data_IF_145530605959
#
_entry.id   IF_145530605959
#
_cell.length_a   1.000
_cell.length_b   1.000
_cell.length_c   1.000
_cell.angle_alpha   90.00
_cell.angle_beta   90.00
_cell.angle_gamma   90.00
#
_symmetry.space_group_name_H-M   'P 1'
#
loop_
_entity.id
_entity.type
_entity.pdbx_description
1 polymer ?
#
# COMPACT_ATOMS: atom_id res chain seq x y z
N UNK A 1 -24.00 2.08 22.79
CA UNK A 1 -23.79 2.03 23.76
C UNK A 1 -23.88 4.01 24.43
N UNK A 2 -23.16 4.26 23.74
CA UNK A 2 -22.58 6.16 24.18
C UNK A 2 -23.18 6.50 22.49
N UNK A 3 -23.99 6.28 21.68
CA UNK A 3 -24.43 6.51 20.18
C UNK A 3 -25.77 7.02 20.53
N UNK A 4 -26.38 6.87 21.49
CA UNK A 4 -28.14 7.65 21.80
C UNK A 4 -27.99 8.28 22.87
N UNK A 5 -26.89 8.64 23.53
CA UNK A 5 -26.61 9.74 24.05
C UNK A 5 -26.07 11.00 23.10
N UNK A 6 -26.77 11.68 22.56
CA UNK A 6 -25.96 12.79 22.13
C UNK A 6 -26.47 14.15 22.99
N UNK A 7 -25.07 14.17 23.79
CA UNK A 7 -25.41 15.47 24.92
C UNK A 7 -25.32 16.52 23.89
N UNK A 8 -26.65 17.46 23.82
CA UNK A 8 -26.67 18.26 22.60
C UNK A 8 -25.97 19.45 23.03
N UNK A 9 -24.98 20.24 23.92
CA UNK A 9 -24.82 21.02 24.29
C UNK A 9 -23.08 20.66 24.91
N UNK A 10 -22.61 19.66 24.47
CA UNK A 10 -21.17 19.33 24.53
C UNK A 10 -20.29 18.97 22.99
N UNK A 11 -19.27 20.00 23.37
CA UNK A 11 -18.59 20.01 21.70
C UNK A 11 -17.13 18.94 22.19
N UNK A 12 -16.98 17.65 21.60
CA UNK A 12 -15.88 16.68 21.86
C UNK A 12 -15.09 17.41 21.21
N UNK A 13 -14.38 18.22 20.73
CA UNK A 13 -13.57 18.79 19.83
C UNK A 13 -12.78 19.82 20.81
N UNK A 14 -13.39 20.65 21.42
CA UNK A 14 -13.09 21.95 22.52
C UNK A 14 -13.14 21.51 24.20
N UNK A 15 -13.71 20.37 24.58
CA UNK A 15 -13.82 19.82 25.94
C UNK A 15 -12.76 18.66 26.60
N UNK A 16 -11.59 19.16 26.74
CA UNK A 16 -10.79 18.09 27.20
C UNK A 16 -11.41 17.29 28.35
N UNK A 17 -12.72 17.24 29.07
CA UNK A 17 -13.28 16.75 30.18
C UNK A 17 -14.55 15.59 29.70
N UNK A 18 -14.77 16.00 27.98
CA UNK A 18 -16.07 15.70 27.32
C UNK A 18 -16.44 14.40 27.49
N UNK A 19 -15.98 13.67 27.58
CA UNK A 19 -15.53 12.02 28.72
C UNK A 19 -15.97 12.09 29.79
N UNK A 20 -15.71 11.99 30.85
CA UNK A 20 -15.98 12.89 31.85
C UNK A 20 -17.41 13.00 32.02
N UNK A 21 -17.97 14.42 31.37
CA UNK A 21 -19.06 14.92 31.13
C UNK A 21 -19.85 14.31 30.65
N UNK A 22 -19.69 12.73 29.37
CA UNK A 22 -20.88 11.95 29.07
C UNK A 22 -20.90 11.35 30.10
N UNK A 23 -20.20 10.71 31.45
CA UNK A 23 -20.18 9.12 31.96
C UNK A 23 -20.58 9.95 33.13
N UNK A 24 -20.71 11.18 33.55
CA UNK A 24 -21.26 11.72 34.46
C UNK A 24 -22.79 11.68 34.38
N UNK A 25 -23.35 12.24 33.27
CA UNK A 25 -24.44 12.36 32.77
C UNK A 25 -25.23 10.89 33.02
N UNK A 26 -24.31 9.84 32.05
CA UNK A 26 -25.11 8.60 32.08
C UNK A 26 -24.93 7.89 33.20
N UNK A 27 -24.22 7.84 34.53
CA UNK A 27 -24.24 8.15 35.86
C UNK A 27 -25.65 8.60 37.10
N UNK A 28 -25.54 9.78 36.53
CA UNK A 28 -26.36 11.00 37.31
C UNK A 28 -27.78 10.64 37.21
N UNK A 29 -27.83 11.03 35.62
CA UNK A 29 -29.07 11.51 34.61
C UNK A 29 -30.00 10.33 34.42
N UNK A 30 -29.17 9.17 34.22
CA UNK A 30 -29.79 7.91 33.64
C UNK A 30 -29.88 7.13 34.80
N UNK A 31 -29.04 7.35 35.78
CA UNK A 31 -28.78 6.54 36.70
C UNK A 31 -28.29 4.94 36.62
N UNK A 32 -27.69 4.66 35.51
CA UNK A 32 -26.93 3.28 35.58
C UNK A 32 -26.07 3.10 36.19
N UNK A 33 -26.09 1.74 36.79
CA UNK A 33 -25.06 1.32 37.79
C UNK A 33 -23.53 1.29 37.24
N UNK A 34 -22.54 2.17 38.03
CA UNK A 34 -21.42 2.26 37.73
C UNK A 34 -20.51 1.53 37.73
N UNK A 35 -20.79 -0.17 37.94
CA UNK A 35 -20.17 -1.30 37.88
C UNK A 35 -20.31 -2.18 36.80
N UNK A 36 -21.48 -1.87 36.45
CA UNK A 36 -22.12 -2.33 35.23
C UNK A 36 -21.26 -2.04 34.09
N UNK A 37 -21.49 -0.05 34.15
CA UNK A 37 -20.68 0.55 32.88
C UNK A 37 -19.17 -0.05 33.02
N UNK A 38 -18.64 -0.15 34.01
CA UNK A 38 -17.22 -0.56 34.38
C UNK A 38 -16.61 -1.56 34.13
N UNK A 39 -17.75 -2.49 34.24
CA UNK A 39 -17.76 -3.69 33.38
C UNK A 39 -17.76 -4.26 31.95
N UNK A 40 -18.65 -3.08 31.28
CA UNK A 40 -18.40 -2.87 29.48
C UNK A 40 -17.27 -2.49 29.30
N UNK A 41 -16.96 -1.04 29.90
CA UNK A 41 -15.49 -0.51 29.83
C UNK A 41 -14.66 -1.82 29.69
N UNK A 42 -13.81 -2.45 30.71
CA UNK A 42 -13.43 -3.72 30.71
C UNK A 42 -13.19 -4.45 29.85
N UNK A 43 -14.71 -5.10 29.25
CA UNK A 43 -15.16 -6.03 28.01
C UNK A 43 -14.03 -5.12 27.01
N UNK A 44 -14.44 -4.04 26.80
CA UNK A 44 -14.62 -3.51 25.21
C UNK A 44 -12.77 -3.65 25.39
N UNK A 45 -12.39 -3.13 26.74
CA UNK A 45 -10.29 -3.28 26.15
C UNK A 45 -10.09 -4.65 26.46
N UNK A 46 -10.81 -5.25 26.91
CA UNK A 46 -10.10 -6.87 27.01
C UNK A 46 -10.32 -7.42 25.70
N UNK A 47 -11.43 -7.29 24.58
CA UNK A 47 -11.35 -7.89 23.56
C UNK A 47 -10.58 -6.75 22.58
N UNK A 48 -9.93 -5.90 22.20
CA UNK A 48 -9.12 -4.76 22.02
C UNK A 48 -7.90 -5.20 21.60
N UNK A 49 -7.58 -6.03 23.22
CA UNK A 49 -6.35 -6.38 23.71
C UNK A 49 -5.92 -7.57 23.04
N UNK A 50 -6.96 -8.72 23.28
CA UNK A 50 -6.99 -9.63 22.29
C UNK A 50 -6.78 -9.75 20.97
N UNK A 51 -7.43 -9.00 20.30
CA UNK A 51 -7.14 -8.33 19.12
C UNK A 51 -6.07 -7.94 18.53
N UNK A 52 -5.24 -7.22 19.57
CA UNK A 52 -4.33 -6.60 19.41
C UNK A 52 -2.97 -7.48 19.43
N UNK A 53 -3.26 -8.16 20.38
CA UNK A 53 -1.62 -9.34 20.89
C UNK A 53 -2.07 -10.56 19.99
N UNK A 54 -3.33 -11.00 19.53
CA UNK A 54 -3.34 -12.16 18.33
C UNK A 54 -2.68 -11.76 16.79
N UNK A 55 -1.99 -12.33 16.17
CA UNK A 55 -1.08 -11.89 15.25
C UNK A 55 -2.16 -11.50 14.08
N UNK A 56 -2.84 -12.39 13.70
CA UNK A 56 -4.11 -12.43 12.72
C UNK A 56 -5.23 -12.03 12.86
N UNK A 57 -6.05 -11.75 14.62
CA UNK A 57 -6.42 -10.74 14.39
C UNK A 57 -6.41 -9.17 13.85
N UNK A 58 -5.22 -8.94 14.99
CA UNK A 58 -4.31 -7.15 14.40
C UNK A 58 -4.57 -7.00 13.01
N UNK A 59 -4.23 -8.33 12.15
CA UNK A 59 -4.03 -7.95 10.81
C UNK A 59 -5.39 -8.14 10.15
N UNK A 60 -6.12 -8.67 10.16
CA UNK A 60 -7.73 -8.86 9.34
C UNK A 60 -8.50 -7.95 9.46
N UNK A 61 -8.95 -7.54 11.13
CA UNK A 61 -9.11 -6.62 11.10
C UNK A 61 -8.38 -4.94 11.02
N UNK A 62 -7.45 -4.83 11.03
CA UNK A 62 -6.53 -3.84 10.59
C UNK A 62 -7.20 -3.88 9.74
N UNK A 63 -7.16 -4.41 8.69
CA UNK A 63 -7.54 -4.42 7.59
C UNK A 63 -8.88 -3.83 7.04
N UNK A 64 -9.56 -4.49 7.73
CA UNK A 64 -11.59 -4.20 7.36
C UNK A 64 -11.63 -2.66 8.04
N UNK A 65 -10.99 -2.36 8.97
CA UNK A 65 -10.92 -1.08 9.65
C UNK A 65 -10.33 0.32 8.48
N UNK A 66 -9.02 -0.34 8.02
CA UNK A 66 -8.93 0.77 7.13
C UNK A 66 -9.75 0.93 5.75
N UNK A 67 -10.59 -0.25 5.70
CA UNK A 67 -11.57 0.04 4.77
C UNK A 67 -12.57 0.81 5.63
N UNK A 68 -13.23 0.56 6.38
CA UNK A 68 -14.61 1.06 6.98
C UNK A 68 -14.64 1.57 8.35
N UNK A 69 -14.40 2.29 8.82
CA UNK A 69 -14.31 2.02 9.81
C UNK A 69 -15.71 1.77 10.71
N UNK A 70 -16.40 2.17 10.30
CA UNK A 70 -17.96 1.74 11.11
C UNK A 70 -18.29 0.19 11.36
N UNK A 71 -17.16 -0.54 10.71
CA UNK A 71 -17.20 -2.13 10.84
C UNK A 71 -17.06 -2.41 12.36
N UNK A 72 -16.48 -1.76 12.69
CA UNK A 72 -16.04 -1.79 14.40
C UNK A 72 -17.41 -2.59 15.52
N UNK A 73 -18.31 -2.16 15.53
CA UNK A 73 -19.77 -2.63 16.02
C UNK A 73 -19.89 -3.71 15.63
N UNK A 74 -19.90 -4.36 14.42
CA UNK A 74 -20.46 -5.12 13.85
C UNK A 74 -18.84 -6.40 14.32
N UNK A 75 -17.71 -5.93 14.19
CA UNK A 75 -16.73 -7.02 14.71
C UNK A 75 -16.91 -6.96 16.23
N UNK A 76 -17.24 -6.58 17.05
CA UNK A 76 -17.07 -6.58 18.47
C UNK A 76 -18.39 -7.34 18.90
N UNK A 77 -19.74 -7.38 18.04
CA UNK A 77 -20.91 -8.12 18.09
C UNK A 77 -20.52 -9.31 18.11
N UNK A 78 -19.78 -9.67 16.26
CA UNK A 78 -19.66 -10.60 16.09
C UNK A 78 -18.46 -11.70 17.18
N UNK A 79 -17.26 -11.01 17.64
CA UNK A 79 -16.87 -11.61 18.40
C UNK A 79 -17.37 -12.25 19.82
N UNK A 80 -18.23 -11.05 20.21
CA UNK A 80 -18.92 -11.63 21.35
C UNK A 80 -20.07 -13.02 21.72
N UNK A 81 -20.49 -13.17 20.01
CA UNK A 81 -21.49 -13.80 19.83
C UNK A 81 -20.86 -15.66 19.26
N UNK A 82 -19.72 -15.19 18.54
CA UNK A 82 -19.39 -16.45 17.76
C UNK A 82 -18.43 -17.26 18.44
N UNK A 83 -18.06 -18.79 17.82
CA UNK A 83 -16.62 -19.19 18.34
C UNK A 83 -15.70 -18.51 17.77
N UNK A 84 -14.53 -18.66 18.19
CA UNK A 84 -13.33 -17.90 18.15
C UNK A 84 -12.85 -18.38 16.20
N UNK A 85 -13.23 -19.87 16.06
CA UNK A 85 -12.85 -20.13 14.48
C UNK A 85 -14.01 -19.07 13.67
N UNK A 86 -15.27 -19.54 13.96
CA UNK A 86 -16.30 -18.56 13.01
C UNK A 86 -16.21 -17.10 12.98
N UNK A 87 -15.38 -16.57 14.04
CA UNK A 87 -15.12 -14.59 14.27
C UNK A 87 -13.87 -14.82 12.90
N UNK A 88 -13.05 -15.85 12.99
CA UNK A 88 -11.75 -15.72 11.93
C UNK A 88 -12.47 -16.44 10.68
N UNK A 89 -13.52 -16.80 10.64
CA UNK A 89 -14.07 -17.21 8.90
C UNK A 89 -14.78 -16.30 8.57
N UNK A 90 -15.20 -15.72 9.66
CA UNK A 90 -16.22 -14.39 8.90
C UNK A 90 -15.51 -13.27 8.90
N UNK A 91 -14.39 -12.92 9.56
CA UNK A 91 -13.11 -11.98 8.64
C UNK A 91 -12.66 -12.13 7.40
N UNK A 92 -12.20 -13.82 7.31
CA UNK A 92 -12.17 -13.93 5.49
C UNK A 92 -13.18 -13.82 4.49
N UNK A 93 -14.48 -14.34 5.21
CA UNK A 93 -15.65 -13.85 4.19
C UNK A 93 -15.59 -12.02 4.07
N UNK A 94 -15.43 -11.28 5.20
CA UNK A 94 -15.54 -9.83 5.36
C UNK A 94 -14.18 -9.67 4.17
N UNK A 95 -13.04 -9.64 4.18
CA UNK A 95 -12.20 -9.12 3.44
C UNK A 95 -12.44 -9.68 1.70
N UNK A 96 -13.32 -11.48 1.74
CA UNK A 96 -13.44 -11.52 0.30
C UNK A 96 -14.48 -10.67 -0.87
N UNK A 97 -15.59 -10.43 0.40
CA UNK A 97 -16.90 -9.67 0.12
C UNK A 97 -16.51 -8.12 -0.06
N UNK A 98 -15.12 -7.65 0.69
CA UNK A 98 -14.65 -6.93 0.13
C UNK A 98 -13.85 -6.32 -1.28
N UNK A 99 -13.15 -7.07 -1.25
CA UNK A 99 -12.18 -7.22 -2.96
C UNK A 99 -13.41 -7.43 -3.60
N UNK A 100 -13.93 -9.03 -3.78
CA UNK A 100 -15.42 -8.86 -4.84
C UNK A 100 -15.68 -7.96 -5.29
N UNK A 101 -16.30 -6.65 -4.10
CA UNK A 101 -17.13 -5.73 -4.81
C UNK A 101 -15.96 -4.84 -5.52
N UNK A 102 -15.16 -4.65 -4.62
CA UNK A 102 -14.17 -3.65 -5.81
C UNK A 102 -13.36 -4.27 -7.08
N UNK A 103 -13.68 -5.14 -6.78
CA UNK A 103 -13.24 -5.67 -8.88
C UNK A 103 -14.19 -5.48 -9.41
N UNK A 104 -15.37 -5.41 -8.96
CA UNK A 104 -16.46 -5.27 -10.00
C UNK A 104 -16.26 -6.49 -11.11
N UNK A 105 -16.54 -7.68 -10.65
CA UNK A 105 -16.49 -8.76 -12.03
C UNK A 105 -15.25 -8.85 -12.40
N UNK A 106 -14.45 -8.07 -12.61
CA UNK A 106 -12.82 -8.14 -13.05
C UNK A 106 -12.25 -9.32 -12.21
N UNK A 107 -11.14 -10.15 -13.13
CA UNK A 107 -10.50 -10.17 -12.50
C UNK A 107 -8.96 -9.49 -12.38
N UNK A 108 -8.06 -10.13 -11.70
CA UNK A 108 -6.79 -8.98 -11.00
C UNK A 108 -6.12 -8.82 -12.52
N UNK A 109 -6.11 -9.91 -13.47
CA UNK A 109 -5.22 -9.47 -14.50
C UNK A 109 -5.89 -8.32 -16.11
N UNK A 110 -7.02 -7.99 -15.48
CA UNK A 110 -7.82 -6.82 -16.02
C UNK A 110 -8.42 -5.62 -14.98
N UNK A 111 -7.28 -5.74 -13.37
CA UNK A 111 -7.06 -4.21 -13.16
C UNK A 111 -5.99 -3.40 -13.63
N UNK A 112 -6.13 -2.55 -14.20
CA UNK A 112 -5.73 -1.02 -14.66
C UNK A 112 -5.86 0.04 -13.59
N UNK A 113 -4.56 0.67 -13.90
CA UNK A 113 -4.21 1.84 -12.79
C UNK A 113 -5.49 3.05 -12.61
N UNK A 114 -6.15 3.02 -14.32
CA UNK A 114 -6.76 4.59 -14.07
C UNK A 114 -8.07 3.93 -13.94
N UNK A 115 -8.53 2.59 -14.40
CA UNK A 115 -10.08 2.57 -14.22
C UNK A 115 -10.34 1.45 -12.80
N UNK A 116 -9.26 0.69 -11.95
CA UNK A 116 -9.36 0.05 -10.75
C UNK A 116 -8.69 0.42 -9.95
N UNK A 117 -8.30 1.80 -9.48
CA UNK A 117 -7.25 2.26 -8.77
C UNK A 117 -7.29 1.84 -7.23
N UNK A 118 -9.03 1.24 -6.98
CA UNK A 118 -9.70 1.22 -5.66
C UNK A 118 -9.17 -0.21 -5.14
N UNK A 119 -9.59 -1.09 -6.64
CA UNK A 119 -9.07 -2.29 -6.06
C UNK A 119 -8.01 -2.68 -6.25
N UNK A 120 -7.00 -1.95 -7.15
CA UNK A 120 -5.17 -2.00 -6.71
C UNK A 120 -5.23 -1.77 -5.70
N UNK A 121 -5.49 -0.64 -4.67
CA UNK A 121 -5.04 -0.31 -3.65
C UNK A 121 -5.21 -1.02 -2.28
N UNK A 122 -6.33 -1.69 -2.72
CA UNK A 122 -7.04 -3.21 -1.49
C UNK A 122 -6.04 -3.81 -1.76
N UNK A 123 -5.94 -4.69 -3.35
CA UNK A 123 -4.85 -5.83 -3.04
C UNK A 123 -3.55 -5.50 -2.60
N UNK A 124 -2.93 -4.41 -3.02
CA UNK A 124 -1.60 -4.70 -2.72
C UNK A 124 -1.67 -4.32 -1.02
N UNK A 125 -2.26 -3.31 -0.56
CA UNK A 125 -2.69 -3.87 0.71
C UNK A 125 -2.55 -4.98 1.34
N UNK A 126 -3.86 -5.91 1.11
CA UNK A 126 -4.18 -6.91 1.79
C UNK A 126 -2.52 -8.32 1.35
N UNK A 127 -1.86 -7.67 -0.17
CA UNK A 127 -0.71 -8.71 0.05
C UNK A 127 0.35 -8.27 0.77
N UNK A 128 0.44 -7.33 1.49
CA UNK A 128 1.37 -6.86 2.33
C UNK A 128 1.13 -7.59 3.29
N UNK A 129 -0.60 -7.51 3.85
CA UNK A 129 -0.69 -8.09 5.21
C UNK A 129 -0.57 -9.63 5.02
N UNK A 130 -1.12 -10.45 4.09
CA UNK A 130 -1.16 -11.91 3.85
C UNK A 130 0.60 -12.43 3.51
N UNK A 131 1.40 -11.62 3.55
CA UNK A 131 2.55 -11.52 2.68
C UNK A 131 3.22 -11.86 4.73
N UNK A 132 2.83 -10.93 5.34
CA UNK A 132 3.11 -10.91 6.64
C UNK A 132 2.51 -12.55 7.39
N UNK A 133 1.58 -12.65 7.18
CA UNK A 133 0.47 -13.87 8.25
C UNK A 133 0.93 -14.58 7.39
N UNK A 134 1.41 -15.45 6.27
CA UNK A 134 2.16 -16.46 5.88
C UNK A 134 3.39 -16.68 6.72
N UNK A 135 4.00 -15.66 6.99
CA UNK A 135 5.30 -15.99 7.58
C UNK A 135 4.97 -16.27 9.22
N UNK A 136 4.71 -17.44 9.32
CA UNK A 136 4.63 -17.70 11.04
C UNK A 136 5.55 -17.31 12.03
N UNK A 137 7.05 -17.26 11.23
CA UNK A 137 8.38 -17.22 12.27
C UNK A 137 8.41 -15.94 12.32
N UNK A 138 7.75 -14.97 11.71
CA UNK A 138 8.03 -13.45 12.23
C UNK A 138 6.89 -13.10 12.98
N UNK A 139 7.37 -11.95 14.13
CA UNK A 139 6.26 -11.18 15.04
C UNK A 139 6.03 -9.57 13.96
N UNK A 140 6.38 -9.72 12.85
CA UNK A 140 6.57 -8.20 12.20
C UNK A 140 5.08 -8.13 12.12
N UNK A 141 4.21 -6.82 12.23
CA UNK A 141 3.26 -6.28 12.31
C UNK A 141 3.07 -5.55 11.04
N UNK A 142 1.92 -4.90 10.76
CA UNK A 142 1.46 -3.83 9.50
C UNK A 142 1.76 -2.73 10.56
N UNK A 143 1.94 -1.45 10.16
CA UNK A 143 1.90 -0.26 10.65
C UNK A 143 0.78 0.65 10.37
N UNK A 144 -0.76 -0.48 10.73
CA UNK A 144 -1.42 0.66 10.49
C UNK A 144 -2.09 1.81 10.88
N UNK A 145 -0.92 2.84 11.47
CA UNK A 145 -1.05 3.71 12.92
C UNK A 145 -0.14 4.73 11.60
N UNK A 146 0.72 4.08 11.01
CA UNK A 146 1.47 5.29 10.03
C UNK A 146 -0.10 4.61 8.31
N UNK A 147 0.00 3.83 8.24
CA UNK A 147 -1.23 3.74 7.09
C UNK A 147 -2.18 4.99 6.64
N UNK A 148 -2.81 4.73 8.33
CA UNK A 148 -3.96 5.77 8.68
C UNK A 148 -3.47 6.86 8.95
N UNK A 149 -2.75 7.37 8.90
CA UNK A 149 -2.62 9.07 9.38
C UNK A 149 -1.39 10.11 8.62
N UNK A 150 -0.66 8.82 7.13
CA UNK A 150 0.42 9.12 6.13
C UNK A 150 -0.52 9.07 5.09
N UNK A 151 -0.45 9.70 3.69
CA UNK A 151 -0.92 9.15 3.12
C UNK A 151 -0.56 8.52 1.46
N UNK A 152 -1.67 7.57 1.38
CA UNK A 152 -0.66 6.25 0.79
C UNK A 152 -1.26 6.16 -0.54
N UNK A 153 -0.34 5.93 -1.52
CA UNK A 153 -1.03 6.04 -3.19
C UNK A 153 -0.16 5.18 -3.92
N UNK A 154 -0.27 4.76 -5.16
CA UNK A 154 0.34 3.35 -5.72
C UNK A 154 1.55 4.42 -6.44
N UNK A 155 2.36 3.91 -6.62
CA UNK A 155 3.65 3.94 -7.16
C UNK A 155 3.75 2.95 -8.22
N UNK A 156 4.35 3.21 -9.80
CA UNK A 156 4.58 2.68 -10.95
C UNK A 156 5.53 2.21 -10.68
N UNK A 157 6.41 0.95 -10.78
CA UNK A 157 7.69 0.29 -10.37
C UNK A 157 8.55 0.64 -11.63
N UNK A 158 8.19 0.67 -12.99
CA UNK A 158 8.64 1.23 -14.19
C UNK A 158 7.94 2.30 -14.88
N UNK A 159 8.68 3.29 -14.77
CA UNK A 159 8.85 4.72 -15.27
C UNK A 159 7.65 4.34 -16.46
N UNK A 160 6.52 5.76 -16.71
CA UNK A 160 5.31 6.05 -17.24
C UNK A 160 6.64 6.66 -18.70
N UNK A 161 7.12 6.75 -19.46
CA UNK A 161 7.72 7.25 -20.68
C UNK A 161 7.37 8.14 -21.47
N UNK A 162 6.01 8.17 -20.89
CA UNK A 162 4.92 9.18 -21.94
C UNK A 162 5.70 11.25 -21.22
N UNK A 163 6.61 10.93 -19.91
CA UNK A 163 7.14 12.13 -19.18
C UNK A 163 8.73 12.93 -19.49
N UNK A 164 9.03 12.94 -20.70
CA UNK A 164 10.30 13.16 -20.95
C UNK A 164 10.60 14.73 -20.55
N UNK A 165 11.57 14.96 -19.72
CA UNK A 165 11.69 16.69 -18.92
C UNK A 165 11.87 17.01 -20.54
N UNK A 166 11.42 18.40 -19.85
CA UNK A 166 11.21 19.46 -21.26
C UNK A 166 11.83 21.14 -20.56
N UNK A 167 11.19 21.14 -19.66
CA UNK A 167 12.00 22.55 -19.00
C UNK A 167 13.43 22.35 -18.48
N UNK A 168 13.70 23.41 -18.18
CA UNK A 168 15.84 23.28 -18.43
C UNK A 168 15.59 22.79 -16.95
N UNK A 169 14.85 22.85 -15.78
CA UNK A 169 14.72 22.73 -14.69
C UNK A 169 14.86 20.96 -14.61
N UNK A 170 13.57 20.87 -15.24
CA UNK A 170 13.39 19.33 -15.01
C UNK A 170 14.51 18.50 -15.50
N UNK A 171 15.07 18.71 -16.44
CA UNK A 171 15.93 18.57 -17.64
C UNK A 171 17.80 18.22 -16.47
N UNK A 172 17.87 19.04 -16.04
CA UNK A 172 19.03 19.29 -14.85
C UNK A 172 19.25 18.10 -13.74
N UNK A 173 17.32 17.97 -12.78
CA UNK A 173 17.25 17.39 -11.93
C UNK A 173 17.46 15.81 -12.67
N UNK A 174 16.89 15.54 -13.95
CA UNK A 174 16.72 14.04 -14.02
C UNK A 174 18.67 13.90 -14.52
N UNK A 175 19.01 14.80 -15.17
CA UNK A 175 20.88 14.45 -15.13
C UNK A 175 21.45 14.14 -14.10
N UNK A 176 21.33 14.79 -12.68
CA UNK A 176 21.51 14.43 -11.43
C UNK A 176 21.39 13.66 -10.84
N UNK A 177 19.50 12.90 -11.04
CA UNK A 177 19.64 11.54 -10.94
C UNK A 177 20.40 10.68 -11.85
N UNK A 178 20.29 10.92 -13.44
CA UNK A 178 21.19 9.42 -13.65
C UNK A 178 22.82 9.80 -13.35
N UNK A 179 22.99 10.97 -13.06
CA UNK A 179 24.58 10.86 -12.63
C UNK A 179 24.70 9.89 -11.24
N UNK A 180 23.79 10.01 -10.57
CA UNK A 180 23.95 9.45 -9.28
C UNK A 180 24.15 7.95 -9.16
N UNK A 181 23.73 7.09 -10.65
CA UNK A 181 23.80 6.01 -11.31
C UNK A 181 25.52 5.43 -11.24
N UNK A 182 26.19 6.54 -11.60
CA UNK A 182 27.79 6.56 -12.13
C UNK A 182 27.80 5.02 -13.51
N UNK A 183 26.92 5.35 -14.52
CA UNK A 183 26.86 4.80 -15.94
C UNK A 183 27.82 5.58 -17.07
N UNK A 184 28.48 4.76 -17.63
CA UNK A 184 29.65 4.78 -18.58
C UNK A 184 29.24 5.63 -19.58
N UNK A 185 28.04 5.57 -19.87
CA UNK A 185 27.12 6.45 -20.91
C UNK A 185 27.15 8.28 -20.69
N UNK A 186 27.57 8.13 -18.95
CA UNK A 186 27.59 9.48 -18.66
C UNK A 186 29.31 9.92 -18.68
N UNK A 187 30.20 9.65 -19.39
CA UNK A 187 31.78 9.64 -19.07
C UNK A 187 31.61 10.31 -19.99
N UNK A 188 32.48 12.10 -19.91
CA UNK A 188 32.70 12.94 -20.92
C UNK A 188 31.57 13.69 -21.37
N UNK A 189 30.65 13.77 -20.77
CA UNK A 189 29.32 14.49 -20.84
C UNK A 189 29.39 15.89 -20.64
N UNK A 190 29.46 16.73 -20.73
CA UNK A 190 29.35 18.24 -20.30
C UNK A 190 27.65 18.48 -20.28
N UNK A 191 27.31 18.21 -19.05
CA UNK A 191 25.96 18.74 -18.57
C UNK A 191 25.54 20.31 -18.72
N UNK A 192 25.93 21.02 -18.79
CA UNK A 192 25.98 22.47 -19.12
C UNK A 192 25.30 22.11 -20.76
N UNK A 193 26.24 22.05 -21.24
CA UNK A 193 26.09 21.50 -22.82
C UNK A 193 24.57 21.21 -22.99
N UNK A 194 24.30 19.86 -22.80
CA UNK A 194 23.28 19.14 -22.66
C UNK A 194 22.22 20.26 -22.14
N UNK A 195 21.90 20.64 -20.91
CA UNK A 195 21.12 21.80 -20.50
C UNK A 195 20.81 23.18 -21.78
N UNK A 196 22.06 23.57 -21.89
CA UNK A 196 21.89 24.50 -22.91
C UNK A 196 21.60 24.39 -24.34
N UNK A 197 21.48 23.24 -24.19
CA UNK A 197 20.83 23.03 -26.17
C UNK A 197 19.37 23.60 -26.49
N UNK A 198 19.98 24.49 -27.35
CA UNK A 198 18.11 25.08 -27.15
C UNK A 198 17.30 24.29 -28.37
N UNK A 199 18.21 22.75 -29.13
CA UNK A 199 17.43 22.08 -29.78
C UNK A 199 16.72 20.95 -28.83
N UNK A 200 17.30 20.48 -27.75
CA UNK A 200 17.21 19.33 -26.94
C UNK A 200 17.69 18.09 -27.97
N UNK A 201 18.94 18.74 -28.65
CA UNK A 201 18.98 17.38 -29.12
C UNK A 201 20.08 16.40 -28.85
N UNK A 202 20.93 16.89 -28.20
CA UNK A 202 22.09 16.41 -27.19
C UNK A 202 21.13 15.24 -25.85
N UNK A 203 20.21 16.21 -25.36
CA UNK A 203 19.47 15.96 -24.35
C UNK A 203 18.92 14.12 -25.19
N UNK A 204 18.13 14.89 -25.54
CA UNK A 204 17.03 13.83 -26.10
C UNK A 204 17.92 12.23 -27.18
N UNK A 205 19.10 12.66 -27.10
CA UNK A 205 20.40 11.41 -27.47
C UNK A 205 20.34 10.74 -26.55
N UNK A 206 21.17 11.58 -25.30
CA UNK A 206 21.39 11.06 -23.98
C UNK A 206 20.25 10.01 -23.92
N UNK A 207 18.85 10.97 -22.90
CA UNK A 207 17.63 10.47 -22.94
C UNK A 207 17.67 9.07 -23.43
N UNK A 208 17.19 8.99 -24.97
CA UNK A 208 17.53 7.41 -25.72
C UNK A 208 17.91 6.62 -25.36
N UNK A 209 19.25 6.66 -24.96
CA UNK A 209 20.60 6.16 -24.85
C UNK A 209 20.33 5.50 -23.31
N UNK A 210 20.00 5.83 -22.31
CA UNK A 210 19.78 5.74 -21.12
C UNK A 210 18.81 4.90 -20.82
N UNK A 211 17.42 5.42 -21.52
CA UNK A 211 15.84 4.74 -21.67
C UNK A 211 16.72 3.20 -22.75
N UNK A 212 16.81 3.13 -23.50
CA UNK A 212 17.66 1.47 -23.73
C UNK A 212 18.42 1.01 -23.16
N UNK A 213 19.61 1.24 -22.63
CA UNK A 213 20.19 0.74 -21.56
C UNK A 213 19.41 0.34 -20.43
N UNK A 214 18.21 0.67 -19.70
CA UNK A 214 17.11 0.65 -18.86
C UNK A 214 16.71 -0.82 -19.37
N UNK A 215 16.24 -0.45 -20.69
CA UNK A 215 15.46 -1.35 -21.55
C UNK A 215 13.95 -0.74 -21.21
N UNK A 216 13.42 0.23 -20.76
CA UNK A 216 12.67 1.41 -20.47
C UNK A 216 11.85 1.19 -21.83
N UNK A 217 12.28 1.40 -22.94
CA UNK A 217 11.82 2.35 -24.52
C UNK A 217 11.01 1.03 -24.85
N UNK A 218 11.24 -0.31 -24.53
CA UNK A 218 10.12 -1.52 -25.04
C UNK A 218 8.30 -1.41 -24.35
N UNK A 219 7.58 -1.45 -25.63
CA UNK A 219 6.52 -1.36 -25.21
C UNK A 219 6.27 -2.45 -23.70
N UNK A 220 5.27 -1.79 -23.17
CA UNK A 220 4.91 -2.78 -21.76
C UNK A 220 3.65 -2.30 -21.28
N UNK A 221 3.23 -3.02 -20.18
CA UNK A 221 1.44 -2.64 -19.71
C UNK A 221 2.19 -2.13 -18.22
N UNK A 222 1.94 -0.84 -18.68
CA UNK A 222 2.62 0.47 -17.08
C UNK A 222 0.90 0.28 -16.04
N UNK A 223 -0.18 0.08 -16.80
CA UNK A 223 -0.90 0.26 -16.00
C UNK A 223 -1.25 -1.12 -14.99
N UNK A 224 -0.94 -1.86 -15.62
CA UNK A 224 -1.29 -3.39 -14.85
C UNK A 224 -0.53 -3.51 -13.13
N UNK A 225 -1.22 -3.93 -12.65
CA UNK A 225 -0.92 -4.28 -11.20
C UNK A 225 0.31 -4.66 -11.16
N UNK A 226 0.63 -5.85 -12.16
CA UNK A 226 2.12 -6.41 -12.05
C UNK A 226 3.13 -5.44 -12.19
N UNK A 227 2.97 -3.87 -12.54
CA UNK A 227 3.81 -2.71 -12.40
C UNK A 227 3.29 -2.04 -11.27
N UNK A 228 2.87 -2.08 -10.61
CA UNK A 228 1.94 -1.32 -9.40
C UNK A 228 2.69 -1.80 -7.78
N UNK A 229 2.69 -0.52 -6.60
CA UNK A 229 3.01 -0.91 -5.43
C UNK A 229 2.61 -0.08 -4.75
N UNK A 230 2.32 -0.36 -3.14
CA UNK A 230 1.98 0.34 -2.37
C UNK A 230 2.73 1.18 -1.50
N UNK A 231 2.79 2.79 -1.95
CA UNK A 231 3.82 3.74 -1.37
C UNK A 231 3.36 4.56 -0.94
N UNK A 232 4.05 5.70 0.64
CA UNK A 232 3.91 6.59 0.89
C UNK A 232 3.72 7.81 0.02
N UNK A 233 3.02 8.40 -0.31
CA UNK A 233 3.01 10.16 -1.77
C UNK A 233 3.64 10.80 -1.35
N UNK A 234 4.55 10.68 -0.37
CA UNK A 234 5.82 11.69 0.00
C UNK A 234 7.20 11.12 -0.70
N UNK A 235 7.27 9.93 -0.66
CA UNK A 235 8.18 8.98 -1.46
C UNK A 235 7.78 9.11 -2.77
N UNK A 236 6.71 8.75 -3.34
CA UNK A 236 6.45 8.71 -4.74
C UNK A 236 6.65 9.89 -5.13
N UNK A 237 6.35 10.95 -5.02
CA UNK A 237 6.54 12.35 -5.04
C UNK A 237 7.84 12.90 -5.49
N UNK A 238 8.51 12.75 -4.80
CA UNK A 238 10.25 12.78 -4.13
C UNK A 238 11.01 12.63 -6.04
N UNK A 239 10.77 11.27 -6.68
CA UNK A 239 11.77 10.93 -7.94
C UNK A 239 10.54 11.09 -9.03
N UNK A 240 9.56 11.19 -9.15
CA UNK A 240 8.27 11.59 -10.10
C UNK A 240 8.27 10.14 -11.20
N UNK A 241 8.93 10.42 -12.13
CA UNK A 241 8.86 9.83 -13.26
C UNK A 241 9.89 9.08 -13.33
N UNK A 242 10.88 8.98 -12.37
CA UNK A 242 12.30 8.52 -12.59
C UNK A 242 12.13 7.14 -13.34
N UNK A 243 13.64 6.73 -14.23
CA UNK A 243 13.76 5.05 -14.32
C UNK A 243 13.74 4.58 -12.93
N UNK A 244 13.27 3.38 -13.37
CA UNK A 244 13.31 1.80 -11.80
C UNK A 244 14.80 1.87 -11.04
N UNK A 245 15.72 2.11 -11.83
CA UNK A 245 17.08 2.44 -10.96
C UNK A 245 17.51 3.21 -9.89
N UNK A 246 16.89 4.43 -10.28
CA UNK A 246 16.68 5.93 -9.22
C UNK A 246 15.31 5.23 -8.26
N UNK A 247 14.03 4.93 -8.81
CA UNK A 247 13.77 4.48 -7.43
C UNK A 247 14.09 3.56 -6.74
N UNK A 248 14.13 2.47 -7.32
CA UNK A 248 15.27 1.65 -6.48
C UNK A 248 15.79 1.99 -5.42
N UNK A 249 17.12 2.40 -6.04
CA UNK A 249 17.84 3.32 -5.20
C UNK A 249 17.26 3.80 -3.85
N UNK A 250 16.45 4.60 -4.18
CA UNK A 250 15.50 5.58 -2.65
C UNK A 250 15.00 4.77 -2.47
N UNK A 251 14.21 3.72 -2.59
CA UNK A 251 13.42 2.63 -1.57
C UNK A 251 14.53 1.99 -0.72
N UNK A 252 15.46 1.38 -1.52
CA UNK A 252 16.34 1.06 -0.81
C UNK A 252 17.23 1.97 0.28
N UNK A 253 17.45 3.45 0.29
CA UNK A 253 18.00 3.78 1.15
C UNK A 253 17.42 4.36 2.18
N UNK A 254 15.56 4.22 1.89
CA UNK A 254 14.54 4.56 2.60
C UNK A 254 14.75 3.13 3.95
N UNK A 255 14.73 2.50 3.13
CA UNK A 255 14.20 0.97 3.38
C UNK A 255 15.61 1.12 4.76
N UNK A 256 16.40 1.25 4.59
CA UNK A 256 18.07 1.33 5.19
C UNK A 256 18.04 1.86 6.03
N UNK A 257 17.74 3.25 6.04
CA UNK A 257 16.93 4.52 6.89
C UNK A 257 15.89 4.02 7.83
N UNK A 258 15.00 3.49 7.73
CA UNK A 258 14.45 2.53 8.86
C UNK A 258 12.66 3.21 8.74
N UNK A 259 12.89 4.05 7.62
CA UNK A 259 11.53 4.62 6.59
C UNK A 259 10.49 3.69 6.57
N UNK A 260 9.32 3.46 6.79
CA UNK A 260 8.35 2.46 6.82
C UNK A 260 8.04 2.08 5.32
N UNK A 261 9.04 0.97 4.92
CA UNK A 261 8.25 0.64 3.39
C UNK A 261 7.39 -0.83 3.64
N UNK A 262 6.09 -0.76 3.17
CA UNK A 262 5.24 -2.02 2.98
C UNK A 262 6.20 -3.22 1.87
N UNK A 263 6.39 -4.51 3.12
CA UNK A 263 7.29 -5.57 2.99
C UNK A 263 7.30 -5.81 1.29
N UNK A 264 6.32 -6.10 0.85
CA UNK A 264 5.94 -6.31 -0.89
C UNK A 264 6.11 -5.17 -1.68
N UNK A 265 6.34 -3.86 -1.64
CA UNK A 265 6.87 -2.79 -2.13
C UNK A 265 8.42 -3.00 -2.11
N UNK A 266 8.85 -2.93 -0.94
CA UNK A 266 10.41 -3.70 -0.53
C UNK A 266 10.86 -4.84 -1.15
N UNK A 267 10.16 -5.41 -1.37
CA UNK A 267 10.53 -6.93 -2.25
C UNK A 267 10.29 -6.76 -3.25
N UNK A 268 9.43 -6.04 -4.00
CA UNK A 268 9.40 -5.64 -5.10
C UNK A 268 10.99 -4.80 -5.80
N UNK A 269 10.88 -3.90 -5.32
CA UNK A 269 12.15 -3.58 -5.92
C UNK A 269 13.46 -4.18 -5.64
N UNK A 270 13.64 -4.59 -4.33
CA UNK A 270 14.57 -5.46 -4.14
C UNK A 270 14.72 -6.90 -5.29
N UNK A 271 14.14 -6.99 -6.05
CA UNK A 271 13.61 -8.30 -7.01
C UNK A 271 13.66 -9.34 -6.25
N UNK A 272 12.49 -9.87 -5.25
CA UNK A 272 12.50 -11.34 -4.18
C UNK A 272 11.64 -11.86 -4.83
N UNK A 273 10.66 -11.13 -5.81
CA UNK A 273 9.68 -12.39 -6.68
C UNK A 273 10.33 -12.77 -8.03
N UNK A 274 11.19 -11.67 -8.39
CA UNK A 274 12.00 -12.33 -9.47
C UNK A 274 12.51 -13.91 -9.71
N UNK A 275 12.36 -14.78 -10.36
CA UNK A 275 13.42 -15.99 -10.51
C UNK A 275 14.57 -16.20 -10.90
N UNK A 276 14.23 -15.59 -12.02
CA UNK A 276 15.18 -15.34 -12.87
C UNK A 276 16.51 -13.98 -13.05
N UNK A 277 17.06 -13.49 -12.18
CA UNK A 277 17.46 -12.05 -11.50
C UNK A 277 18.64 -12.41 -13.27
N UNK A 278 18.78 -11.41 -13.96
CA UNK A 278 19.70 -10.99 -15.21
C UNK A 278 20.35 -9.45 -14.98
N UNK A 279 19.59 -8.56 -14.38
CA UNK A 279 19.86 -7.45 -14.56
C UNK A 279 18.88 -6.99 -12.87
N UNK A 280 19.03 -6.20 -12.06
CA UNK A 280 18.98 -5.84 -10.72
C UNK A 280 18.12 -4.40 -11.09
N UNK A 281 18.89 -3.72 -11.87
CA UNK A 281 18.92 -2.34 -12.61
C UNK A 281 17.10 -2.32 -13.51
N UNK A 282 16.86 -3.35 -14.11
CA UNK A 282 15.92 -3.28 -14.97
C UNK A 282 14.50 -3.63 -14.53
N UNK A 283 13.36 -3.78 -14.86
CA UNK A 283 12.11 -3.79 -14.21
C UNK A 283 11.29 -4.29 -16.08
N UNK A 284 11.70 -5.62 -16.06
CA UNK A 284 10.95 -6.74 -17.21
C UNK A 284 9.82 -7.16 -17.82
N UNK A 285 9.58 -7.68 -18.18
CA UNK A 285 8.21 -8.29 -18.35
C UNK A 285 7.79 -9.70 -17.61
N UNK A 286 8.97 -10.52 -17.84
CA UNK A 286 9.34 -11.53 -16.59
C UNK A 286 9.09 -11.34 -15.12
N UNK A 287 9.50 -10.07 -14.70
CA UNK A 287 9.59 -9.51 -13.51
C UNK A 287 8.25 -9.12 -12.93
N UNK A 288 7.56 -8.70 -13.82
CA UNK A 288 6.13 -8.58 -13.42
C UNK A 288 5.52 -9.54 -13.49
N UNK A 289 5.17 -10.33 -14.49
CA UNK A 289 4.74 -11.62 -14.36
C UNK A 289 5.22 -12.52 -13.13
N UNK A 290 6.20 -12.89 -12.71
CA UNK A 290 6.36 -13.10 -11.53
C UNK A 290 6.06 -12.72 -10.04
N UNK A 291 6.00 -10.96 -10.10
CA UNK A 291 5.38 -10.59 -9.16
C UNK A 291 3.63 -10.85 -9.06
N UNK A 292 2.89 -10.59 -10.34
CA UNK A 292 1.94 -10.86 -10.20
C UNK A 292 0.91 -11.96 -9.80
N UNK A 293 2.04 -13.23 -10.22
CA UNK A 293 2.11 -14.73 -9.98
C UNK A 293 2.18 -14.88 -8.44
N UNK A 294 3.30 -14.22 -7.65
CA UNK A 294 3.54 -14.04 -6.21
C UNK A 294 2.16 -13.46 -5.37
N UNK A 295 1.16 -12.11 -6.13
CA UNK A 295 -0.13 -11.67 -5.45
C UNK A 295 -0.98 -13.03 -5.93
N UNK A 296 -1.11 -13.64 -6.94
CA UNK A 296 -2.18 -14.47 -6.77
C UNK A 296 -2.07 -15.87 -6.77
N UNK A 297 -0.70 -16.06 -5.70
CA UNK A 297 -0.61 -17.03 -5.20
C UNK A 297 -0.86 -16.71 -3.60
N UNK A 298 -0.20 -15.74 -3.18
CA UNK A 298 -0.70 -15.32 -1.66
C UNK A 298 -1.81 -15.00 -1.44
N UNK A 299 -3.23 -14.01 -2.58
CA UNK A 299 -3.98 -13.96 -2.33
C UNK A 299 -5.14 -14.85 -3.14
N UNK A 300 -5.01 -16.22 -3.25
CA UNK A 300 -5.88 -17.25 -3.84
C UNK A 300 -7.21 -17.23 -2.70
N UNK A 301 -6.95 -17.35 -1.70
CA UNK A 301 -8.08 -17.45 -1.08
C UNK A 301 -9.10 -16.39 -1.16
N UNK A 302 -8.84 -14.97 -0.94
CA UNK A 302 -9.49 -13.73 -1.26
C UNK A 302 -9.53 -13.39 -2.71
N UNK A 303 -9.22 -13.76 -3.57
CA UNK A 303 -9.25 -13.41 -4.93
C UNK A 303 -10.48 -13.59 -5.15
N UNK A 304 -11.78 -12.98 -6.01
CA UNK A 304 -12.73 -13.17 -6.50
C UNK A 304 -12.47 -14.47 -8.03
N UNK A 305 -13.19 -15.38 -8.19
CA UNK A 305 -12.70 -16.59 -9.07
C UNK A 305 -12.36 -16.48 -10.59
N UNK A 306 -11.01 -16.60 -10.20
CA UNK A 306 -10.36 -16.55 -11.74
C UNK A 306 -11.09 -17.64 -12.26
N UNK A 307 -11.68 -17.27 -13.40
CA UNK A 307 -12.11 -18.25 -14.35
C UNK A 307 -11.31 -18.49 -15.19
N UNK A 308 -11.06 -19.62 -15.38
CA UNK A 308 -9.70 -20.28 -15.84
C UNK A 308 -9.99 -20.58 -17.21
N UNK A 309 -8.85 -19.47 -17.84
CA UNK A 309 -8.87 -19.68 -19.19
C UNK A 309 -7.58 -20.64 -19.45
N UNK A 310 -8.07 -22.06 -19.03
CA UNK A 310 -7.42 -23.38 -19.57
C UNK A 310 -6.94 -23.16 -21.02
N UNK A 311 -5.68 -22.75 -21.10
CA UNK A 311 -5.06 -22.90 -22.75
C UNK A 311 -4.77 -23.95 -22.55
N UNK A 312 -5.76 -24.50 -23.53
CA UNK A 312 -5.17 -26.18 -24.62
C UNK A 312 -4.17 -24.88 -26.01
#
# INVERSE_FOLDING_TARGET
>A
YIKEYEITNLNKSIDSYYTFHVFNEVLTTNKKDGDAIWKDVKSYFRTFNEWFENRELFHKIGFLISENKSIISTLIYKSKNSAKSEFKSFLDLKIKDKLKKEYKDKNIDALEFENSKEAIKQTLLLFNIQTLLNNEKSNMRFQFDRFKKENWDIEHIRSQNDKKPIKKADKKDWLDDIESLNLEALINIDKEDIIEDKQSEAFNTLYETIEKEFGEDKVFDKASISNLALLDAGTNRSYKNAFFPIKRNIILQNDMNGIFIPICTRNAFVKYYTKNIQDIRTWKEEDAEDYLNAIKITLKDYLPNQDVENAE
#
